data_IF_574471436305
#
_entry.id   IF_574471436305
#
_cell.length_a   1.000
_cell.length_b   1.000
_cell.length_c   1.000
_cell.angle_alpha   90.00
_cell.angle_beta   90.00
_cell.angle_gamma   90.00
#
_symmetry.space_group_name_H-M   'P 1'
#
loop_
_entity.id
_entity.type
_entity.pdbx_description
1 polymer ?
#
# COMPACT_ATOMS: atom_id res chain seq x y z
N UNK A 1 4.09 -2.95 11.90
CA UNK A 1 3.10 -2.63 10.95
C UNK A 1 2.29 -1.47 11.86
N UNK A 2 1.35 -0.79 11.16
CA UNK A 2 0.51 0.25 11.91
C UNK A 2 -0.90 -0.03 11.15
N UNK A 3 -1.90 0.14 12.09
CA UNK A 3 -3.01 -0.15 12.33
C UNK A 3 -4.12 0.50 11.17
N UNK A 4 -4.77 0.20 10.28
CA UNK A 4 -5.86 1.21 9.26
C UNK A 4 -7.31 1.47 9.72
N UNK A 5 -7.52 0.19 9.52
CA UNK A 5 -9.07 -0.23 9.95
C UNK A 5 -9.58 -1.27 9.73
N UNK A 6 -10.77 -2.14 10.84
CA UNK A 6 -11.12 -3.31 10.67
C UNK A 6 -12.11 -3.70 9.39
N UNK A 7 -12.08 -4.45 8.77
CA UNK A 7 -13.10 -5.19 7.99
C UNK A 7 -13.76 -6.47 8.42
N UNK A 8 -15.27 -6.84 7.50
CA UNK A 8 -15.70 -7.89 7.71
C UNK A 8 -14.99 -9.07 8.27
N UNK A 9 -15.32 -10.14 8.95
CA UNK A 9 -14.75 -11.23 9.03
C UNK A 9 -13.68 -11.01 9.90
N UNK A 10 -13.80 -10.73 10.84
CA UNK A 10 -12.15 -10.56 11.58
C UNK A 10 -11.06 -9.87 11.09
N UNK A 11 -11.38 -9.38 10.04
CA UNK A 11 -9.81 -9.08 9.19
C UNK A 11 -9.66 -7.80 9.19
N UNK A 12 -8.59 -7.33 9.73
CA UNK A 12 -7.53 -5.97 9.79
C UNK A 12 -6.85 -5.16 8.60
N UNK A 13 -6.74 -4.45 8.08
CA UNK A 13 -5.86 -3.63 7.44
C UNK A 13 -4.71 -3.43 8.12
N UNK A 14 -3.39 -3.08 7.45
CA UNK A 14 -2.34 -2.36 8.30
C UNK A 14 -1.40 -1.84 6.72
N UNK A 15 -1.03 -0.95 7.51
CA UNK A 15 -0.04 -0.16 6.69
C UNK A 15 1.50 -0.86 6.59
N UNK A 16 2.08 -0.92 5.90
CA UNK A 16 3.63 -1.38 5.58
C UNK A 16 4.08 0.02 5.80
N UNK A 17 5.27 0.61 6.75
CA UNK A 17 6.25 1.81 6.88
C UNK A 17 7.45 1.20 6.93
N UNK A 18 7.84 0.19 6.69
CA UNK A 18 9.28 -0.06 6.42
C UNK A 18 9.45 -1.16 5.15
N UNK A 19 10.89 -0.87 4.89
CA UNK A 19 11.03 -1.90 3.80
C UNK A 19 11.41 -3.16 4.28
N UNK A 20 11.51 -3.57 5.43
CA UNK A 20 11.56 -4.74 6.51
C UNK A 20 10.47 -5.97 6.36
N UNK A 21 9.47 -4.98 6.85
CA UNK A 21 7.87 -5.05 6.24
C UNK A 21 7.63 -5.89 4.84
N UNK A 22 8.26 -5.16 4.20
CA UNK A 22 7.62 -5.35 2.52
C UNK A 22 8.43 -6.42 2.24
N UNK A 23 9.52 -6.55 2.98
CA UNK A 23 10.37 -7.65 2.28
C UNK A 23 9.30 -9.30 2.71
N UNK A 24 9.37 -9.10 4.36
CA UNK A 24 8.89 -10.13 4.57
C UNK A 24 7.16 -10.52 4.64
N UNK A 25 6.36 -9.58 3.64
CA UNK A 25 5.54 -9.55 3.72
C UNK A 25 5.23 -10.08 2.26
N UNK A 26 6.74 -9.87 0.89
CA UNK A 26 6.74 -10.15 -0.26
C UNK A 26 7.16 -11.86 -0.53
N UNK A 27 7.89 -12.19 0.67
CA UNK A 27 8.27 -13.75 0.88
C UNK A 27 6.82 -14.61 1.30
N UNK A 28 6.11 -13.64 2.42
CA UNK A 28 4.95 -14.30 2.85
C UNK A 28 3.64 -14.68 1.66
N UNK A 29 3.44 -13.59 1.31
CA UNK A 29 2.46 -13.67 -0.03
C UNK A 29 2.99 -14.23 -1.55
N UNK A 30 4.12 -13.99 -1.83
CA UNK A 30 4.73 -14.97 -2.86
C UNK A 30 4.60 -13.94 -3.87
N UNK A 31 4.54 -12.48 -3.87
CA UNK A 31 4.99 -11.85 -5.02
C UNK A 31 5.82 -10.73 -4.21
N UNK A 32 6.06 -9.54 -5.28
CA UNK A 32 7.08 -8.66 -5.49
C UNK A 32 6.62 -7.31 -4.96
N UNK A 33 5.83 -7.14 -3.61
CA UNK A 33 5.35 -5.91 -3.27
C UNK A 33 6.68 -4.75 -2.62
N UNK A 34 8.09 -5.74 -1.83
CA UNK A 34 9.37 -5.46 -1.58
C UNK A 34 9.74 -4.44 -3.04
N UNK A 35 9.70 -4.84 -3.93
CA UNK A 35 10.19 -4.90 -5.37
C UNK A 35 9.63 -2.69 -5.71
N UNK A 36 8.28 -3.06 -5.50
CA UNK A 36 7.26 -1.78 -5.29
C UNK A 36 7.56 -0.35 -4.61
N UNK A 37 7.87 -0.98 -3.22
CA UNK A 37 7.89 -0.19 -2.39
C UNK A 37 9.55 0.04 -2.34
N UNK A 38 10.34 -0.65 -2.32
CA UNK A 38 11.78 0.61 -2.59
C UNK A 38 11.85 1.14 -3.94
N UNK A 39 11.49 1.06 -4.89
CA UNK A 39 11.18 1.71 -6.65
C UNK A 39 10.25 3.13 -6.29
N UNK A 40 9.71 3.40 -5.39
CA UNK A 40 8.57 3.85 -5.26
C UNK A 40 8.98 5.31 -4.00
N UNK A 41 10.17 4.59 -2.92
CA UNK A 41 10.88 5.23 -2.03
C UNK A 41 12.29 6.12 -2.89
N UNK A 42 12.62 5.02 -3.57
CA UNK A 42 14.13 6.21 -4.28
C UNK A 42 13.22 7.30 -5.27
N UNK A 43 12.06 6.90 -5.86
CA UNK A 43 11.17 7.86 -6.51
C UNK A 43 11.02 9.55 -5.85
N UNK A 44 10.62 9.17 -4.85
CA UNK A 44 10.45 10.45 -3.57
C UNK A 44 11.32 10.78 -3.34
N UNK A 45 12.51 9.73 -2.38
CA UNK A 45 14.42 10.62 -2.42
C UNK A 45 14.85 11.86 -4.06
N UNK A 46 14.17 11.19 -5.07
CA UNK A 46 14.71 11.97 -5.86
C UNK A 46 13.80 12.95 -6.27
N UNK A 47 13.05 12.97 -5.58
CA UNK A 47 12.28 14.09 -6.20
C UNK A 47 12.10 15.56 -5.36
N UNK A 48 12.72 14.85 -3.99
CA UNK A 48 12.91 15.85 -2.78
C UNK A 48 13.95 16.70 -3.53
N UNK A 49 13.53 18.30 -2.81
CA UNK A 49 14.07 19.36 -3.15
C UNK A 49 14.45 20.12 -2.07
N UNK A 50 15.46 20.36 -1.66
CA UNK A 50 15.74 20.82 -0.13
C UNK A 50 15.99 22.17 -0.35
N UNK A 51 15.06 22.98 0.30
CA UNK A 51 14.91 24.49 0.25
C UNK A 51 15.56 24.97 1.72
N UNK A 52 16.24 24.89 2.19
CA UNK A 52 17.43 24.74 3.40
C UNK A 52 18.97 24.52 3.08
N UNK A 53 19.40 24.90 3.59
CA UNK A 53 21.31 24.57 3.33
C UNK A 53 21.78 24.18 4.87
N UNK A 54 20.53 23.43 6.04
CA UNK A 54 21.13 23.29 7.07
C UNK A 54 21.00 21.97 6.78
N UNK A 55 21.74 20.59 7.05
CA UNK A 55 22.12 19.59 7.10
C UNK A 55 20.09 18.98 7.63
N UNK A 56 20.59 19.23 9.02
CA UNK A 56 19.44 18.92 9.79
C UNK A 56 17.90 19.43 9.27
N UNK A 57 17.33 20.14 8.81
CA UNK A 57 16.34 20.42 8.56
C UNK A 57 16.01 20.01 6.72
N UNK A 58 17.28 19.69 6.17
CA UNK A 58 16.79 18.97 4.48
C UNK A 58 17.11 17.36 5.45
N UNK A 59 17.06 16.97 6.23
CA UNK A 59 17.04 15.39 7.16
C UNK A 59 15.19 15.40 7.19
N UNK A 60 14.74 16.03 7.95
CA UNK A 60 13.57 16.56 8.85
C UNK A 60 12.57 16.54 7.50
N UNK A 61 12.95 17.30 6.27
CA UNK A 61 12.30 17.93 4.82
C UNK A 61 12.01 16.62 4.29
N UNK A 62 13.53 15.93 4.04
CA UNK A 62 13.54 14.60 3.34
C UNK A 62 12.58 13.47 3.88
N UNK A 63 12.29 13.39 4.70
CA UNK A 63 11.43 12.29 6.14
C UNK A 63 10.15 12.91 5.61
N UNK A 64 9.71 13.87 5.53
CA UNK A 64 8.35 14.81 5.60
C UNK A 64 8.13 14.30 4.11
N UNK A 65 8.76 14.59 2.82
CA UNK A 65 8.99 14.96 1.79
C UNK A 65 8.17 12.89 1.11
N UNK A 66 9.29 11.96 1.57
CA UNK A 66 9.16 10.93 1.19
C UNK A 66 8.07 10.43 1.98
N UNK A 67 7.45 10.39 3.08
CA UNK A 67 6.12 10.33 4.08
C UNK A 67 4.82 10.48 2.63
N UNK A 68 4.82 11.81 2.79
CA UNK A 68 3.87 12.52 2.09
C UNK A 68 3.49 11.64 0.66
N UNK A 69 5.20 11.70 -0.15
CA UNK A 69 5.12 11.11 -2.02
C UNK A 69 4.68 9.70 -1.89
N UNK A 70 5.27 9.16 -0.60
CA UNK A 70 5.04 7.60 -0.56
C UNK A 70 3.43 6.84 -0.88
N UNK A 71 3.29 6.15 -1.97
CA UNK A 71 2.55 5.54 -1.80
C UNK A 71 1.79 4.59 -0.71
N UNK A 72 0.96 4.41 -0.18
CA UNK A 72 -0.01 3.69 0.69
C UNK A 72 0.27 2.03 0.49
N UNK A 73 1.47 0.96 1.03
CA UNK A 73 1.07 -0.16 0.98
C UNK A 73 0.35 -0.60 2.05
N UNK A 74 -0.65 -1.79 1.86
CA UNK A 74 -1.18 -2.19 2.71
C UNK A 74 -1.20 -3.66 2.83
N UNK A 75 -1.82 -4.31 3.73
CA UNK A 75 -1.72 -5.56 3.73
C UNK A 75 -2.92 -5.85 4.80
N UNK A 76 -3.51 -6.78 4.14
CA UNK A 76 -5.07 -7.29 5.29
C UNK A 76 -4.44 -8.64 5.79
N UNK A 77 -4.90 -8.87 7.34
CA UNK A 77 -4.49 -9.89 7.73
C UNK A 77 -6.29 -10.54 8.62
N UNK A 78 -5.97 -11.90 8.67
CA UNK A 78 -7.08 -12.45 9.30
C UNK A 78 -6.71 -12.15 10.59
N UNK A 79 -7.64 -12.86 12.00
CA UNK A 79 -7.57 -12.91 13.44
C UNK A 79 -6.15 -13.91 13.81
N UNK A 80 -5.46 -14.35 13.28
CA UNK A 80 -3.99 -15.37 13.66
C UNK A 80 -2.99 -14.77 12.98
N UNK A 81 -3.24 -13.25 11.73
CA UNK A 81 -2.05 -12.56 11.46
C UNK A 81 -1.91 -12.94 9.96
N UNK A 82 -2.45 -14.19 9.79
CA UNK A 82 -2.44 -14.69 7.96
C UNK A 82 -2.23 -13.69 6.99
N UNK A 83 -1.83 -13.03 6.59
CA UNK A 83 -1.80 -12.19 5.21
C UNK A 83 -2.42 -12.67 4.33
N UNK A 84 -3.76 -11.82 3.68
CA UNK A 84 -4.80 -12.71 2.70
C UNK A 84 -4.46 -11.61 1.62
N UNK A 85 -4.41 -10.31 1.43
CA UNK A 85 -4.16 -9.84 0.34
C UNK A 85 -3.30 -8.17 0.25
N UNK A 86 -2.56 -8.34 0.09
CA UNK A 86 -2.37 -6.90 -0.37
C UNK A 86 -2.67 -5.26 -1.48
N UNK A 87 -2.12 -4.42 -1.19
CA UNK A 87 -3.08 -2.92 -1.48
C UNK A 87 -1.87 -2.23 -1.54
N UNK A 88 -1.82 -1.49 -2.74
CA UNK A 88 -1.00 -0.44 -3.21
C UNK A 88 -1.87 0.58 -3.22
N UNK A 89 -2.19 1.56 -2.67
CA UNK A 89 -2.83 2.83 -3.04
C UNK A 89 -2.60 4.29 -3.30
N UNK A 90 -2.73 5.50 -3.85
CA UNK A 90 -2.05 6.96 -3.33
C UNK A 90 -1.63 7.10 -2.54
N UNK A 91 -0.69 8.24 -2.75
CA UNK A 91 -0.44 8.64 -1.49
C UNK A 91 -1.26 9.51 -1.01
N UNK A 92 -1.32 9.15 0.85
CA UNK A 92 -2.49 9.97 1.28
C UNK A 92 -3.64 9.77 1.11
N UNK A 93 -4.20 8.22 0.49
CA UNK A 93 -5.46 7.56 0.27
C UNK A 93 -6.44 8.63 -0.56
N UNK A 94 -5.82 9.66 -1.21
CA UNK A 94 -6.74 10.22 -1.99
C UNK A 94 -6.74 9.76 -3.23
N UNK A 95 -7.93 9.85 -4.04
CA UNK A 95 -8.22 9.61 -5.26
C UNK A 95 -7.90 10.02 -5.71
N UNK A 96 -6.43 9.81 -6.92
CA UNK A 96 -6.02 10.41 -8.01
C UNK A 96 -5.83 9.31 -9.31
N UNK A 97 -6.55 10.31 -10.12
CA UNK A 97 -7.08 9.41 -11.48
C UNK A 97 -5.50 9.48 -12.27
N UNK A 98 -4.36 9.55 -11.88
CA UNK A 98 -3.32 9.35 -12.96
C UNK A 98 -2.68 8.09 -11.93
N UNK A 99 -3.14 7.99 -10.73
CA UNK A 99 -2.72 6.46 -9.81
C UNK A 99 -3.08 5.66 -10.26
N UNK A 100 -3.11 4.44 -10.58
CA UNK A 100 -3.97 2.87 -10.41
C UNK A 100 -3.20 2.63 -9.74
N UNK A 101 -4.38 2.45 -8.57
CA UNK A 101 -4.73 1.07 -7.12
C UNK A 101 -4.29 -0.45 -7.83
N UNK A 102 -3.56 -0.72 -7.10
CA UNK A 102 -2.85 -2.35 -7.26
C UNK A 102 -3.76 -2.92 -5.98
N UNK A 103 -4.36 -4.32 -6.49
CA UNK A 103 -4.99 -5.18 -5.03
C UNK A 103 -4.60 -6.40 -5.75
N UNK A 104 -3.57 -7.33 -4.91
CA UNK A 104 -3.82 -8.78 -5.11
C UNK A 104 -3.43 -9.75 -4.27
N UNK A 105 -4.09 -10.80 -4.31
CA UNK A 105 -4.33 -11.88 -2.95
C UNK A 105 -2.38 -12.79 -3.00
N UNK A 106 -2.43 -13.26 -2.65
CA UNK A 106 -0.91 -14.58 -2.75
C UNK A 106 -0.86 -14.71 -3.55
N UNK A 107 0.31 -14.76 -4.36
CA UNK A 107 1.17 -15.33 -5.64
C UNK A 107 0.44 -14.32 -6.84
N UNK A 108 -0.08 -13.33 -6.49
CA UNK A 108 -0.34 -12.74 -7.42
C UNK A 108 -2.57 -12.89 -7.85
N UNK A 109 -3.05 -13.84 -6.94
CA UNK A 109 -4.37 -14.23 -7.39
C UNK A 109 -4.93 -13.17 -7.11
N UNK A 110 -6.55 -13.43 -7.92
CA UNK A 110 -7.42 -12.13 -7.79
C UNK A 110 -8.14 -12.11 -6.46
N UNK A 111 -8.35 -11.30 -5.58
CA UNK A 111 -8.63 -11.37 -4.09
C UNK A 111 -10.07 -10.90 -3.97
N UNK A 112 -10.47 -10.31 -4.97
CA UNK A 112 -11.90 -9.83 -4.91
C UNK A 112 -13.01 -11.07 -4.54
N UNK A 113 -13.15 -12.47 -5.02
CA UNK A 113 -13.89 -13.35 -4.74
C UNK A 113 -13.82 -13.73 -3.34
N UNK A 114 -12.66 -13.45 -2.11
CA UNK A 114 -12.45 -13.94 -1.12
C UNK A 114 -12.20 -12.74 -0.20
N UNK A 115 -11.85 -11.35 -0.57
CA UNK A 115 -12.03 -10.71 0.38
C UNK A 115 -12.32 -9.45 -0.36
N UNK A 116 -13.86 -9.21 -1.38
CA UNK A 116 -14.40 -8.20 -1.39
C UNK A 116 -14.47 -7.10 -0.77
N UNK A 117 -15.63 -7.82 0.52
CA UNK A 117 -15.85 -7.19 1.44
C UNK A 117 -14.67 -6.22 2.32
N UNK A 118 -13.45 -6.92 2.39
CA UNK A 118 -12.61 -6.38 3.19
C UNK A 118 -11.60 -5.19 2.28
N UNK A 119 -11.70 -5.14 0.99
CA UNK A 119 -11.82 -4.12 0.20
C UNK A 119 -12.53 -3.36 -0.04
N UNK A 120 -13.90 -3.35 0.03
CA UNK A 120 -14.81 -2.40 0.01
C UNK A 120 -14.90 -1.20 1.64
N UNK A 121 -14.68 -2.26 2.44
CA UNK A 121 -14.46 -1.78 4.08
C UNK A 121 -12.87 -0.72 3.63
N UNK A 122 -11.61 -0.96 3.49
CA UNK A 122 -10.75 0.10 3.00
C UNK A 122 -10.78 0.91 1.81
N UNK A 123 -12.06 0.69 0.88
CA UNK A 123 -12.35 1.84 0.36
C UNK A 123 -13.03 3.09 0.58
N UNK A 124 -14.27 2.48 1.56
CA UNK A 124 -14.88 3.62 2.67
C UNK A 124 -14.28 4.55 3.54
N UNK A 125 -12.87 3.56 4.23
CA UNK A 125 -11.70 4.42 4.92
C UNK A 125 -11.34 5.94 4.13
N UNK A 126 -10.74 5.23 2.83
CA UNK A 126 -9.82 6.48 2.47
C UNK A 126 -11.24 6.96 1.44
N UNK A 127 -12.44 6.84 1.33
CA UNK A 127 -13.34 7.42 0.56
C UNK A 127 -13.39 7.19 -1.01
N UNK A 128 -12.66 6.22 -1.68
CA UNK A 128 -12.12 5.94 -2.59
C UNK A 128 -12.77 4.38 -3.50
N UNK A 129 -12.81 4.32 -4.69
CA UNK A 129 -13.80 3.30 -5.16
C UNK A 129 -12.28 2.31 -5.63
N UNK A 130 -12.59 1.04 -4.86
CA UNK A 130 -11.19 0.49 -5.25
C UNK A 130 -12.07 -1.03 -6.21
N UNK A 131 -12.24 -0.71 -7.21
CA UNK A 131 -12.92 -2.05 -7.94
C UNK A 131 -12.42 -3.01 -8.49
N UNK A 132 -12.66 -3.96 -8.90
CA UNK A 132 -11.66 -5.01 -9.83
C UNK A 132 -11.23 -4.59 -10.57
N UNK A 133 -11.93 -4.07 -11.85
CA UNK A 133 -11.18 -3.72 -13.21
C UNK A 133 -10.51 -2.55 -13.25
N UNK A 134 -10.56 -1.75 -11.76
CA UNK A 134 -9.66 -0.83 -11.82
C UNK A 134 -8.32 -1.58 -11.28
N UNK A 135 -8.18 -2.03 -10.30
CA UNK A 135 -7.40 -2.28 -9.13
C UNK A 135 -6.86 -3.09 -9.54
N UNK A 136 -7.27 -4.88 -10.16
CA UNK A 136 -6.64 -5.88 -10.66
C UNK A 136 -5.58 -6.00 -11.32
N UNK A 137 -4.42 -5.96 -11.78
CA UNK A 137 -3.86 -6.23 -12.93
C UNK A 137 -3.58 -6.68 -13.82
N UNK A 138 -4.13 -8.29 -13.04
CA UNK A 138 -3.72 -9.33 -14.27
C UNK A 138 -5.44 -9.90 -14.44
N UNK A 139 -6.27 -9.34 -14.68
CA UNK A 139 -7.62 -9.53 -15.47
C UNK A 139 -7.56 -9.81 -16.97
N UNK A 140 -7.01 -11.17 -17.26
CA UNK A 140 -8.10 -11.30 -18.49
C UNK A 140 -9.12 -10.62 -19.13
N UNK A 141 -8.99 -10.23 -20.31
CA UNK A 141 -10.52 -9.95 -20.80
C UNK A 141 -11.17 -10.93 -21.13
#
# INVERSE_FOLDING_TARGET
MRYVCDAPGGKTWFRIETEAEAVAESETMRHAVEKYFRKEQDKAVQSFRPISKVNFEQEIGLKAHIQREMPLFLTLRDMDGTPLATAMLPPGGRDDRGFRPIIVGAGNADPYPSQGDAIRALGQHYGISLERARCYPYRRD
#
